data_IF_020332261530
#
_entry.id   IF_020332261530
#
_cell.length_a   1.000
_cell.length_b   1.000
_cell.length_c   1.000
_cell.angle_alpha   90.00
_cell.angle_beta   90.00
_cell.angle_gamma   90.00
#
_symmetry.space_group_name_H-M   'P 1'
#
loop_
_entity.id
_entity.type
_entity.pdbx_description
1 polymer ?
#
# COMPACT_ATOMS: atom_id res chain seq x y z
N UNK A 1 -2.46 -9.01 -18.95
CA UNK A 1 -1.04 -8.50 -18.35
C UNK A 1 -1.24 -7.10 -17.28
N UNK A 2 -1.07 -6.78 -15.74
CA UNK A 2 -1.02 -5.74 -14.74
C UNK A 2 -0.91 -4.90 -15.88
N UNK A 3 -0.08 -4.56 -16.63
CA UNK A 3 0.60 -3.23 -17.16
C UNK A 3 -0.61 -2.68 -18.58
N UNK A 4 -1.62 -4.07 -18.97
CA UNK A 4 -2.44 -3.42 -20.11
C UNK A 4 -3.92 -2.97 -18.94
N UNK A 5 -4.10 -3.16 -17.65
CA UNK A 5 -5.04 -2.60 -16.89
C UNK A 5 -4.69 -1.04 -16.98
N UNK A 6 -3.72 -0.67 -16.84
CA UNK A 6 -3.35 0.94 -16.65
C UNK A 6 -3.05 2.00 -18.04
N UNK A 7 -3.78 1.44 -18.84
CA UNK A 7 -3.93 2.06 -20.45
C UNK A 7 -5.30 1.72 -20.69
N UNK A 8 -6.28 1.07 -20.15
CA UNK A 8 -7.88 1.22 -19.93
C UNK A 8 -8.21 2.50 -19.67
N UNK A 9 -9.70 3.54 -20.24
CA UNK A 9 -10.22 4.10 -20.16
C UNK A 9 -10.32 4.40 -18.27
N UNK A 10 -10.48 5.72 -18.00
CA UNK A 10 -10.57 5.78 -16.71
C UNK A 10 -11.69 5.38 -16.15
N UNK A 11 -12.69 5.67 -16.36
CA UNK A 11 -14.23 5.24 -16.13
C UNK A 11 -13.88 3.29 -15.84
N UNK A 12 -13.30 2.89 -17.17
CA UNK A 12 -13.07 1.29 -16.67
C UNK A 12 -12.69 0.90 -15.72
N UNK A 13 -11.13 1.85 -15.30
CA UNK A 13 -11.07 1.45 -14.82
C UNK A 13 -11.15 0.90 -13.03
N UNK A 14 -12.25 2.51 -13.26
CA UNK A 14 -12.84 2.83 -11.81
C UNK A 14 -13.71 1.42 -11.40
N UNK A 15 -14.81 1.16 -12.65
CA UNK A 15 -15.87 -0.13 -12.69
C UNK A 15 -14.96 -1.85 -11.84
N UNK A 16 -13.93 -1.99 -12.79
CA UNK A 16 -12.70 -2.76 -12.31
C UNK A 16 -12.11 -2.89 -11.08
N UNK A 17 -11.82 -1.54 -10.68
CA UNK A 17 -11.85 -1.32 -9.13
C UNK A 17 -12.99 -1.47 -8.40
N UNK A 18 -14.14 -1.30 -8.51
CA UNK A 18 -14.70 -1.36 -7.52
C UNK A 18 -15.38 -2.35 -7.74
N UNK A 19 -15.29 -3.43 -8.48
CA UNK A 19 -15.79 -4.82 -8.73
C UNK A 19 -14.72 -5.87 -7.78
N UNK A 20 -13.04 -5.16 -8.15
CA UNK A 20 -12.16 -5.94 -7.56
C UNK A 20 -12.64 -5.57 -5.94
N UNK A 21 -12.85 -4.70 -5.18
CA UNK A 21 -13.13 -4.37 -4.16
C UNK A 21 -14.12 -5.17 -3.25
N UNK A 22 -15.41 -5.34 -4.35
CA UNK A 22 -16.92 -6.00 -3.62
C UNK A 22 -16.08 -7.31 -3.00
N UNK A 23 -15.46 -7.87 -4.63
CA UNK A 23 -15.23 -9.66 -4.14
C UNK A 23 -14.43 -9.85 -3.29
N UNK A 24 -13.32 -8.73 -2.93
CA UNK A 24 -12.30 -8.78 -1.86
C UNK A 24 -13.37 -8.85 -0.39
N UNK A 25 -14.31 -8.29 -0.50
CA UNK A 25 -15.23 -8.15 0.64
C UNK A 25 -16.04 -9.53 0.88
N UNK A 26 -16.76 -9.96 -0.28
CA UNK A 26 -17.10 -10.90 -0.28
C UNK A 26 -16.08 -12.32 -0.06
N UNK A 27 -15.00 -12.80 -0.02
CA UNK A 27 -14.13 -13.38 0.33
C UNK A 27 -14.05 -13.47 2.15
N UNK A 28 -13.84 -11.87 2.52
CA UNK A 28 -13.47 -11.84 4.14
C UNK A 28 -14.45 -11.94 4.90
N UNK A 29 -16.34 -12.81 4.13
CA UNK A 29 -16.71 -13.01 5.00
C UNK A 29 -16.62 -14.61 5.85
N UNK A 30 -15.44 -15.06 4.92
CA UNK A 30 -15.21 -16.05 5.47
C UNK A 30 -13.82 -16.45 5.76
N UNK A 31 -12.83 -15.77 5.53
CA UNK A 31 -11.43 -15.89 6.28
C UNK A 31 -11.14 -14.29 6.07
N UNK A 32 -9.59 -14.50 6.73
CA UNK A 32 -8.36 -13.30 6.45
C UNK A 32 -8.00 -13.06 5.67
N UNK A 33 -8.43 -11.41 5.26
CA UNK A 33 -7.95 -11.38 3.59
C UNK A 33 -6.88 -10.12 3.83
N UNK A 34 -5.65 -10.21 3.34
CA UNK A 34 -4.73 -9.19 3.21
C UNK A 34 -4.60 -9.23 1.81
N UNK A 35 -4.76 -7.43 1.20
CA UNK A 35 -4.46 -7.24 0.14
C UNK A 35 -3.40 -6.48 0.43
N UNK A 36 -2.41 -7.02 -0.43
CA UNK A 36 -1.05 -6.14 -0.94
C UNK A 36 -1.03 -5.00 -1.76
N UNK A 37 -1.43 -3.52 -1.21
CA UNK A 37 -1.32 -2.06 -2.19
C UNK A 37 -0.44 -1.44 -1.85
N UNK A 38 -0.37 -0.41 -2.81
CA UNK A 38 -0.01 0.90 -2.42
C UNK A 38 -1.03 1.87 -1.56
N UNK A 39 -0.32 2.87 -0.99
CA UNK A 39 -1.61 3.96 -0.21
C UNK A 39 -1.10 4.89 -1.49
N UNK A 40 -0.06 5.14 -1.75
CA UNK A 40 0.46 6.40 -2.80
C UNK A 40 1.49 5.78 -3.80
N UNK A 41 1.02 5.56 -5.02
CA UNK A 41 1.67 5.40 -6.15
C UNK A 41 2.28 7.11 -6.75
N UNK A 42 3.92 7.12 -6.40
CA UNK A 42 4.37 8.46 -7.02
C UNK A 42 4.53 8.37 -8.61
N UNK A 43 3.87 9.23 -9.00
CA UNK A 43 3.85 9.78 -10.54
C UNK A 43 4.51 10.73 -11.09
N UNK A 44 4.87 11.06 -12.44
CA UNK A 44 5.51 12.24 -13.24
C UNK A 44 4.36 13.19 -12.56
N UNK A 45 2.96 13.65 -12.38
CA UNK A 45 2.02 14.35 -12.08
C UNK A 45 1.80 14.62 -10.26
N UNK A 46 2.47 13.29 -9.89
CA UNK A 46 2.32 13.59 -8.14
C UNK A 46 2.11 12.38 -7.60
N UNK A 47 1.36 12.19 -6.55
CA UNK A 47 1.10 11.16 -5.45
C UNK A 47 -0.79 10.70 -6.12
N UNK A 48 -0.55 9.30 -6.50
CA UNK A 48 -1.82 9.01 -6.82
C UNK A 48 -2.43 8.03 -5.76
N UNK A 49 -3.71 8.66 -5.63
CA UNK A 49 -4.36 7.61 -4.31
C UNK A 49 -3.78 6.17 -4.55
N UNK A 50 -3.94 5.30 -4.03
CA UNK A 50 -4.38 3.72 -4.77
C UNK A 50 -5.43 3.13 -4.03
N UNK A 51 -6.02 3.90 -2.69
CA UNK A 51 -7.18 3.38 -2.37
C UNK A 51 -8.43 4.30 -2.48
N UNK A 52 -9.03 4.88 -3.41
CA UNK A 52 -9.99 5.56 -4.29
C UNK A 52 -10.90 5.18 -3.31
N UNK A 53 -11.93 6.00 -3.02
CA UNK A 53 -13.54 6.59 -1.97
C UNK A 53 -14.14 5.18 -2.28
N UNK A 54 -14.24 5.11 -4.14
CA UNK A 54 -14.81 3.94 -4.40
C UNK A 54 -14.43 2.43 -4.43
N UNK A 55 -13.19 2.54 -4.27
CA UNK A 55 -12.28 1.47 -3.78
C UNK A 55 -13.12 1.01 -2.27
N UNK A 56 -12.46 1.84 -1.29
CA UNK A 56 -12.58 1.89 0.16
C UNK A 56 -13.93 1.67 0.35
N UNK A 57 -15.34 1.63 -0.19
CA UNK A 57 -16.58 2.21 -0.31
C UNK A 57 -16.75 -0.08 0.00
N UNK A 58 -15.91 -0.36 -0.81
CA UNK A 58 -16.29 -2.06 -1.55
C UNK A 58 -15.44 -2.46 -0.62
N UNK A 59 -14.09 -2.27 -0.42
CA UNK A 59 -13.42 -3.25 0.42
C UNK A 59 -14.07 -3.41 1.49
N UNK A 60 -14.05 -1.83 2.21
CA UNK A 60 -14.71 -1.71 3.76
C UNK A 60 -13.20 -2.65 4.77
N UNK A 61 -12.28 -1.99 4.30
CA UNK A 61 -11.01 -2.93 5.25
C UNK A 61 -10.92 -2.44 7.01
N UNK A 62 -10.61 -3.34 8.09
CA UNK A 62 -10.52 -3.13 9.41
C UNK A 62 -9.31 -2.54 9.96
N UNK A 63 -8.10 -2.57 8.88
CA UNK A 63 -7.00 -2.66 9.71
C UNK A 63 -6.11 -1.71 8.70
N UNK A 64 -5.55 -0.62 8.04
CA UNK A 64 -4.06 -0.20 6.87
C UNK A 64 -2.98 -0.70 7.89
N UNK A 65 -2.22 -1.43 7.17
CA UNK A 65 -0.55 -1.54 8.11
C UNK A 65 0.39 -1.27 6.76
N UNK A 66 0.97 -0.05 7.20
CA UNK A 66 2.24 0.43 6.87
C UNK A 66 3.07 -0.21 7.09
N UNK A 67 3.77 -0.77 6.47
CA UNK A 67 5.52 -1.42 6.47
C UNK A 67 6.33 -0.38 5.91
N UNK A 68 6.98 0.61 7.01
CA UNK A 68 8.43 1.29 6.63
C UNK A 68 9.80 1.10 7.14
N UNK A 69 10.52 1.35 6.70
CA UNK A 69 11.69 1.43 7.22
C UNK A 69 12.94 2.77 6.48
N UNK A 70 13.81 2.77 7.50
CA UNK A 70 14.43 4.14 7.54
C UNK A 70 14.85 4.45 5.90
N UNK A 71 14.99 5.96 5.42
CA UNK A 71 14.79 6.20 4.01
C UNK A 71 16.51 5.56 3.30
N UNK A 72 17.46 5.03 4.45
CA UNK A 72 18.79 5.05 3.74
C UNK A 72 18.96 3.08 4.03
N UNK A 73 18.02 2.34 4.07
CA UNK A 73 17.80 1.20 4.51
C UNK A 73 16.90 0.76 3.11
N UNK A 74 15.81 1.68 2.65
CA UNK A 74 15.03 1.73 1.54
C UNK A 74 15.62 1.58 0.53
N UNK A 75 16.54 2.77 0.29
CA UNK A 75 17.87 3.27 -0.77
C UNK A 75 18.69 2.10 -0.92
N UNK A 76 19.55 1.63 -0.17
CA UNK A 76 20.82 0.19 -0.16
C UNK A 76 19.76 -0.61 -0.88
N UNK A 77 18.63 -1.31 -0.16
CA UNK A 77 17.72 -2.51 -0.67
C UNK A 77 17.43 -1.99 -2.57
N UNK A 78 16.91 -0.92 -2.58
CA UNK A 78 16.86 -0.44 -3.98
C UNK A 78 18.17 -0.64 -5.16
N UNK A 79 19.13 -0.01 -4.43
CA UNK A 79 20.49 -0.26 -4.93
C UNK A 79 20.88 -1.35 -5.71
N UNK A 80 20.37 -1.91 -4.79
CA UNK A 80 21.01 -3.75 -5.11
C UNK A 80 20.09 -4.70 -5.60
N UNK A 81 18.46 -4.14 -5.86
CA UNK A 81 17.89 -5.33 -6.36
C UNK A 81 18.20 -4.90 -7.93
N UNK A 82 18.92 -5.85 -9.14
CA UNK A 82 18.91 -6.20 -10.05
C UNK A 82 17.68 -6.49 -10.78
N UNK A 83 16.35 -6.99 -10.52
CA UNK A 83 15.55 -7.29 -10.83
C UNK A 83 14.47 -6.14 -11.21
N UNK A 84 14.82 -4.99 -10.80
CA UNK A 84 14.02 -4.09 -10.87
C UNK A 84 14.62 -2.40 -11.84
N UNK A 85 14.43 -2.44 -12.65
CA UNK A 85 15.12 -0.86 -13.24
C UNK A 85 14.13 0.56 -12.39
N UNK A 86 14.82 1.07 -11.67
CA UNK A 86 14.22 2.28 -10.64
C UNK A 86 14.59 3.07 -10.75
N UNK A 87 14.62 4.71 -11.51
CA UNK A 87 15.25 6.02 -11.19
C UNK A 87 15.77 6.24 -9.65
N UNK A 88 17.10 6.98 -9.76
CA UNK A 88 17.84 7.00 -8.57
C UNK A 88 17.12 7.98 -7.55
N UNK A 89 16.04 7.42 -6.71
CA UNK A 89 15.34 8.38 -5.55
C UNK A 89 16.52 8.51 -4.98
N UNK A 90 16.29 9.60 -4.22
CA UNK A 90 16.82 10.23 -2.99
C UNK A 90 16.71 9.58 -2.31
N UNK A 91 17.37 9.62 -0.72
CA UNK A 91 16.45 9.07 0.55
C UNK A 91 15.35 10.11 0.99
N UNK A 92 15.45 11.52 0.61
CA UNK A 92 14.37 12.25 1.25
C UNK A 92 13.12 11.95 0.15
N UNK A 93 13.28 11.78 -1.25
CA UNK A 93 12.31 11.08 -1.98
C UNK A 93 11.47 10.26 -1.25
N UNK A 94 11.93 8.76 -1.11
CA UNK A 94 11.41 8.14 -0.02
C UNK A 94 10.67 8.75 1.19
N UNK A 95 11.64 9.62 1.84
CA UNK A 95 11.34 9.72 3.41
C UNK A 95 9.92 10.59 2.67
N UNK A 96 9.63 11.60 1.97
CA UNK A 96 8.31 12.01 1.55
C UNK A 96 7.38 11.30 1.12
N UNK A 97 7.74 10.53 0.40
CA UNK A 97 6.66 9.16 0.00
C UNK A 97 6.32 8.84 1.23
N UNK A 98 7.54 8.13 1.97
CA UNK A 98 6.36 7.61 3.80
C UNK A 98 5.76 8.63 4.32
N UNK A 99 5.77 9.65 4.21
CA UNK A 99 4.82 10.84 4.96
C UNK A 99 3.83 10.99 4.35
N UNK A 100 3.33 11.14 2.62
CA UNK A 100 2.49 10.94 1.67
C UNK A 100 1.65 9.55 2.28
N UNK A 101 2.67 8.50 2.50
CA UNK A 101 2.22 6.96 2.77
C UNK A 101 1.20 7.05 4.27
N UNK A 102 1.52 7.58 4.89
CA UNK A 102 1.09 8.09 6.31
C UNK A 102 -0.03 8.60 6.26
N UNK A 103 0.17 10.45 5.68
CA UNK A 103 -1.24 11.10 5.43
C UNK A 103 -2.27 10.14 4.69
N UNK A 104 -2.37 9.35 3.42
CA UNK A 104 -3.20 9.22 2.70
C UNK A 104 -3.75 7.43 3.94
N UNK A 105 -3.18 6.78 4.25
CA UNK A 105 -3.91 5.77 5.14
C UNK A 105 -4.58 6.38 6.22
N UNK A 106 -4.07 7.59 7.10
CA UNK A 106 -4.76 8.42 7.71
C UNK A 106 -6.03 8.44 7.36
N UNK A 107 -6.02 9.48 6.10
CA UNK A 107 -7.47 9.73 5.33
C UNK A 107 -8.65 8.75 5.13
N UNK A 108 -7.45 7.67 4.49
CA UNK A 108 -8.38 6.55 4.46
C UNK A 108 -9.14 5.59 5.80
N UNK A 109 -8.61 6.06 6.62
CA UNK A 109 -9.00 5.65 8.06
C UNK A 109 -10.06 6.61 8.70
N UNK A 110 -9.90 7.50 8.14
CA UNK A 110 -10.87 8.43 8.64
C UNK A 110 -12.21 8.59 7.65
N UNK A 111 -12.28 7.80 6.69
CA UNK A 111 -13.33 7.31 5.77
C UNK A 111 -13.93 5.83 6.07
N UNK A 112 -12.82 5.46 6.64
CA UNK A 112 -14.04 3.47 6.79
C UNK A 112 -14.13 3.51 8.19
N UNK A 113 -13.24 4.14 9.30
CA UNK A 113 -13.51 3.66 10.29
C UNK A 113 -11.89 2.78 10.59
N UNK A 114 -11.44 2.29 10.19
CA UNK A 114 -10.36 1.33 10.10
C UNK A 114 -9.00 1.99 11.18
N UNK A 115 -8.09 0.93 11.43
CA UNK A 115 -6.88 1.50 12.32
C UNK A 115 -5.88 1.77 11.04
N UNK A 116 -5.13 2.70 11.51
CA UNK A 116 -3.44 2.74 11.02
C UNK A 116 -2.44 2.13 12.14
N UNK A 117 -1.82 1.20 11.38
CA UNK A 117 -0.51 0.50 12.21
C UNK A 117 0.47 0.62 11.47
N UNK A 118 1.32 1.23 11.94
CA UNK A 118 2.92 1.42 11.62
C UNK A 118 3.97 0.10 11.98
N UNK A 119 4.47 -0.57 10.71
CA UNK A 119 5.39 -1.84 11.41
C UNK A 119 6.62 -1.47 10.48
N UNK A 120 7.48 -1.45 11.35
CA UNK A 120 8.95 -0.89 10.68
C UNK A 120 9.64 -2.80 10.17
N UNK A 121 10.33 -2.39 9.33
CA UNK A 121 11.25 -3.58 8.83
C UNK A 121 12.21 -2.93 8.74
N UNK A 122 13.66 -2.85 9.77
CA UNK A 122 14.85 -2.68 9.91
C UNK A 122 15.86 -3.98 9.36
N UNK A 123 16.63 -3.68 8.45
CA UNK A 123 17.75 -4.45 8.11
C UNK A 123 17.83 -5.39 9.43
N UNK A 124 18.24 -6.60 9.28
CA UNK A 124 18.33 -7.36 10.37
C UNK A 124 17.35 -7.99 11.11
N UNK A 125 16.42 -7.35 11.29
CA UNK A 125 15.13 -7.10 12.35
C UNK A 125 13.63 -7.72 11.91
N UNK A 126 14.17 -8.87 10.64
CA UNK A 126 12.85 -9.46 9.80
C UNK A 126 11.96 -10.37 11.13
N UNK A 127 12.90 -11.25 11.55
CA UNK A 127 11.78 -11.99 12.41
C UNK A 127 11.32 -11.70 13.30
N UNK A 128 11.57 -10.32 13.94
CA UNK A 128 11.22 -9.02 14.52
C UNK A 128 9.66 -8.60 14.21
N UNK A 129 10.02 -8.36 13.32
CA UNK A 129 9.25 -7.58 11.95
C UNK A 129 7.81 -8.49 11.78
N UNK A 130 7.76 -9.80 11.19
CA UNK A 130 6.81 -10.69 10.87
C UNK A 130 6.32 -11.52 12.56
N UNK A 131 6.81 -11.37 13.65
CA UNK A 131 5.73 -11.69 14.69
C UNK A 131 5.19 -10.63 15.31
N UNK A 132 5.69 -9.23 15.01
CA UNK A 132 4.85 -7.91 15.30
C UNK A 132 3.35 -8.24 14.38
N UNK A 133 3.81 -8.31 12.73
CA UNK A 133 2.78 -8.41 11.84
C UNK A 133 1.63 -10.00 11.86
N UNK A 134 2.47 -10.84 12.61
CA UNK A 134 1.45 -11.99 13.12
C UNK A 134 0.96 -11.69 13.78
N UNK A 135 1.12 -10.51 15.21
CA UNK A 135 0.31 -10.42 16.46
C UNK A 135 -0.78 -9.68 16.57
N UNK A 136 -0.58 -8.73 15.36
CA UNK A 136 -1.47 -8.03 14.59
C UNK A 136 -3.09 -8.86 13.71
N UNK A 137 -2.68 -9.62 13.64
CA UNK A 137 -3.97 -10.33 12.36
C UNK A 137 -4.45 -11.57 12.88
N UNK A 138 -3.80 -11.39 14.65
CA UNK A 138 -4.64 -12.73 15.23
C UNK A 138 -6.20 -11.92 15.83
#
# INVERSE_FOLDING_TARGET
NRDELRKLPADTQKEIQKEAGLRIKERSESENVIVDTHCTISTPAGFLPGLPKWVLEGLNPDTFILVEAHPDEIMVRRMSDETRQRDAEKAKDIQLHQEMNRAAAMAYATLTGATVKIINNHDNHLPSTVRKMVDLLK
#
